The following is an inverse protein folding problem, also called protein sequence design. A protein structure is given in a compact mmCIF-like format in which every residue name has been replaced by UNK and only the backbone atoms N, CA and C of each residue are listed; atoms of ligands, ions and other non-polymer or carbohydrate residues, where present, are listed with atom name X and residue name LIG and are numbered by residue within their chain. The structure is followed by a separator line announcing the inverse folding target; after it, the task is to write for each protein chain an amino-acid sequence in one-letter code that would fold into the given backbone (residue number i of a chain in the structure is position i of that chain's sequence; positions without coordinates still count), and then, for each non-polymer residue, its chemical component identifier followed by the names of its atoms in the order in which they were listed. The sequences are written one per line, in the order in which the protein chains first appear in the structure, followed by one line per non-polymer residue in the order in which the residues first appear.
data_IF_527064289638
#
_entry.id   IF_527064289638
#
_cell.length_a   1.000
_cell.length_b   1.000
_cell.length_c   1.000
_cell.angle_alpha   90.00
_cell.angle_beta   90.00
_cell.angle_gamma   90.00
#
_symmetry.space_group_name_H-M   'P 1'
#
loop_
_entity.id
_entity.type
_entity.pdbx_description
1 polymer ?
#
# COMPACT_ATOMS: atom_id res chain seq x y z
N UNK A 1 24.48 -25.85 7.38
CA UNK A 1 24.40 -24.75 8.63
C UNK A 1 25.37 -23.50 8.55
N UNK A 2 25.61 -22.83 9.24
CA UNK A 2 26.30 -21.36 9.39
C UNK A 2 27.23 -21.52 10.09
N UNK A 3 28.37 -19.93 10.35
CA UNK A 3 29.48 -19.77 10.54
C UNK A 3 28.94 -20.08 12.07
N UNK A 4 27.35 -19.44 12.90
CA UNK A 4 27.27 -19.76 14.31
C UNK A 4 26.69 -21.47 14.84
N UNK A 5 26.19 -21.85 13.66
CA UNK A 5 25.80 -23.47 14.38
C UNK A 5 25.26 -23.86 12.84
N UNK A 6 24.77 -25.67 13.29
CA UNK A 6 24.12 -26.53 12.37
C UNK A 6 22.87 -25.90 12.11
N UNK A 7 22.35 -26.41 10.81
CA UNK A 7 21.44 -25.95 10.80
C UNK A 7 20.42 -27.16 10.32
N UNK A 8 20.96 -28.41 9.89
CA UNK A 8 20.69 -29.69 9.71
C UNK A 8 21.96 -30.41 10.13
N UNK A 9 21.72 -32.02 10.54
CA UNK A 9 23.01 -32.63 10.94
C UNK A 9 21.89 -33.97 10.47
N UNK A 10 22.46 -34.54 9.52
CA UNK A 10 21.87 -36.42 9.13
C UNK A 10 22.92 -37.26 9.62
N UNK A 11 22.55 -38.30 9.92
CA UNK A 11 23.48 -39.23 10.11
C UNK A 11 23.51 -40.79 10.08
N UNK A 12 23.61 -41.51 8.95
CA UNK A 12 23.75 -42.64 8.94
C UNK A 12 24.79 -43.36 9.43
N UNK A 13 24.12 -44.50 10.57
CA UNK A 13 24.75 -45.10 11.19
C UNK A 13 24.79 -46.72 11.04
N UNK A 14 25.65 -47.41 10.14
CA UNK A 14 25.60 -48.87 9.89
C UNK A 14 26.19 -49.75 10.47
N UNK A 15 26.82 -49.19 12.17
CA UNK A 15 27.82 -50.53 13.13
C UNK A 15 27.51 -49.71 14.81
N UNK A 16 27.04 -51.22 15.26
CA UNK A 16 26.72 -50.67 16.78
C UNK A 16 28.34 -50.62 17.14
N UNK A 17 28.72 -48.99 17.70
CA UNK A 17 29.45 -48.82 18.52
C UNK A 17 30.47 -47.45 18.49
N UNK A 18 29.87 -46.74 18.12
CA UNK A 18 29.82 -44.95 17.99
C UNK A 18 29.93 -44.35 19.55
N UNK A 19 31.15 -44.49 19.90
CA UNK A 19 31.11 -43.64 21.30
C UNK A 19 30.75 -42.44 20.90
N UNK A 20 30.24 -41.33 22.13
CA UNK A 20 29.93 -39.87 22.36
C UNK A 20 32.07 -39.45 21.85
N UNK A 21 32.81 -40.02 22.01
CA UNK A 21 34.44 -39.03 21.67
C UNK A 21 34.33 -39.31 20.26
N UNK A 22 34.01 -40.45 19.18
CA UNK A 22 34.21 -40.82 17.88
C UNK A 22 33.51 -39.70 17.57
N UNK A 23 32.52 -39.41 18.12
CA UNK A 23 31.19 -38.35 17.25
C UNK A 23 31.88 -36.94 17.63
N UNK A 24 32.22 -36.74 18.43
CA UNK A 24 33.14 -35.41 19.01
C UNK A 24 34.22 -34.88 17.39
N UNK A 25 34.70 -35.93 18.00
CA UNK A 25 36.05 -35.78 17.25
C UNK A 25 35.18 -35.28 15.03
N UNK A 26 34.48 -36.28 14.96
CA UNK A 26 33.73 -36.26 13.54
C UNK A 26 33.14 -34.93 13.56
N UNK A 27 32.49 -34.42 14.41
CA UNK A 27 31.81 -32.85 14.53
C UNK A 27 33.10 -32.02 14.26
N UNK A 28 34.06 -32.02 15.38
CA UNK A 28 35.23 -30.93 15.26
C UNK A 28 35.24 -30.93 13.91
N UNK A 29 35.92 -32.27 13.46
CA UNK A 29 36.86 -31.88 11.40
C UNK A 29 35.26 -31.48 11.11
N UNK A 30 34.22 -32.31 11.01
CA UNK A 30 32.83 -31.68 10.11
C UNK A 30 32.35 -29.97 10.15
N UNK A 31 32.87 -29.33 11.51
CA UNK A 31 32.91 -28.23 11.91
C UNK A 31 34.12 -26.99 10.93
N UNK A 32 35.40 -27.48 10.78
CA UNK A 32 36.78 -26.86 10.23
C UNK A 32 36.11 -27.03 8.60
N UNK A 33 35.83 -28.30 8.54
CA UNK A 33 35.31 -28.24 6.74
C UNK A 33 34.38 -27.40 6.42
N UNK A 34 33.41 -27.26 7.47
CA UNK A 34 31.70 -26.36 7.12
C UNK A 34 32.24 -24.76 7.14
N UNK A 35 33.49 -24.38 7.88
CA UNK A 35 34.02 -23.29 7.92
C UNK A 35 34.90 -23.18 6.37
N UNK A 36 36.03 -23.79 6.08
CA UNK A 36 36.70 -23.86 5.17
C UNK A 36 35.43 -23.65 3.52
N UNK A 37 34.68 -24.21 3.32
CA UNK A 37 33.88 -24.56 2.42
C UNK A 37 33.09 -22.79 2.44
N UNK A 38 32.57 -22.87 3.67
CA UNK A 38 31.76 -21.20 3.83
C UNK A 38 33.16 -20.06 3.27
N UNK A 39 34.18 -20.62 3.78
CA UNK A 39 35.10 -19.26 3.69
C UNK A 39 35.31 -18.95 1.93
N UNK A 40 35.55 -20.20 1.07
CA UNK A 40 35.54 -20.31 -0.30
C UNK A 40 33.89 -19.72 -1.21
N UNK A 41 32.85 -20.40 -0.32
CA UNK A 41 31.84 -19.68 -0.79
C UNK A 41 31.62 -18.18 -0.89
N UNK A 42 31.99 -17.48 0.25
CA UNK A 42 32.13 -16.13 0.55
C UNK A 42 33.44 -15.70 -0.34
N UNK A 43 34.20 -16.06 -1.00
CA UNK A 43 35.05 -15.36 -1.33
C UNK A 43 34.29 -15.26 -3.03
N UNK A 44 34.11 -16.64 -3.69
CA UNK A 44 32.87 -16.75 -5.18
C UNK A 44 31.63 -15.52 -4.99
N UNK A 45 30.95 -15.63 -3.60
CA UNK A 45 29.69 -15.08 -3.52
C UNK A 45 30.11 -13.65 -2.54
N UNK A 46 30.10 -12.35 -2.89
CA UNK A 46 30.27 -11.09 -2.29
C UNK A 46 29.13 -10.57 -0.96
N UNK A 47 28.72 -9.82 -0.95
CA UNK A 47 26.97 -9.28 -0.52
C UNK A 47 26.19 -10.37 -1.08
N UNK A 48 25.23 -10.56 -0.71
CA UNK A 48 23.63 -10.97 -1.16
C UNK A 48 24.01 -9.79 -2.51
N UNK A 49 23.46 -10.18 -3.59
CA UNK A 49 23.13 -9.45 -4.73
C UNK A 49 21.84 -8.62 -3.98
N UNK A 50 22.12 -7.24 -3.94
CA UNK A 50 21.23 -5.43 -3.56
C UNK A 50 20.22 -5.51 -5.09
N UNK A 51 20.54 -6.38 -6.00
CA UNK A 51 19.90 -6.07 -7.37
C UNK A 51 19.57 -7.45 -7.77
N UNK A 52 18.48 -7.97 -8.03
CA UNK A 52 17.31 -8.96 -8.68
C UNK A 52 17.81 -8.81 -9.89
N UNK A 53 18.40 -9.75 -10.49
CA UNK A 53 18.73 -9.96 -11.98
C UNK A 53 17.68 -9.15 -12.58
N UNK A 54 18.08 -8.73 -13.81
CA UNK A 54 17.22 -7.68 -14.79
C UNK A 54 16.08 -8.73 -15.69
N UNK A 55 16.16 -10.18 -15.41
CA UNK A 55 15.56 -11.67 -16.04
C UNK A 55 14.72 -12.11 -15.01
N UNK A 56 14.78 -11.87 -13.64
CA UNK A 56 13.69 -12.76 -12.47
C UNK A 56 12.65 -11.68 -12.31
N UNK A 57 11.81 -12.14 -11.94
CA UNK A 57 10.45 -11.44 -11.72
C UNK A 57 11.06 -10.70 -10.26
N UNK A 58 10.80 -9.36 -10.63
CA UNK A 58 10.77 -8.43 -9.87
C UNK A 58 9.45 -8.62 -8.87
N UNK A 59 9.71 -8.52 -7.47
CA UNK A 59 8.40 -8.91 -6.26
C UNK A 59 8.42 -7.57 -5.71
N UNK A 60 7.34 -7.07 -6.19
CA UNK A 60 6.96 -5.72 -5.37
C UNK A 60 5.88 -5.69 -4.37
N UNK A 61 6.26 -5.59 -3.10
CA UNK A 61 4.99 -5.95 -1.59
C UNK A 61 5.16 -4.45 -1.28
N UNK A 62 3.27 -4.85 -1.46
CA UNK A 62 2.87 -3.30 -0.57
C UNK A 62 1.55 -3.93 0.68
N UNK A 63 0.82 -2.91 1.19
CA UNK A 63 0.35 -3.51 2.79
C UNK A 63 -0.76 -2.93 2.19
N UNK A 64 -1.98 -3.27 2.69
CA UNK A 64 -3.34 -2.83 2.34
C UNK A 64 -4.04 -3.17 3.72
N UNK A 65 -4.92 -2.21 4.31
CA UNK A 65 -5.95 -2.34 5.29
C UNK A 65 -7.30 -3.73 4.90
N UNK A 66 -6.91 -4.90 5.04
CA UNK A 66 -7.79 -5.84 5.15
C UNK A 66 -9.20 -5.73 4.54
N UNK A 67 -10.19 -4.59 4.81
CA UNK A 67 -11.49 -4.26 4.83
C UNK A 67 -11.59 -4.15 3.17
N UNK A 68 -10.60 -3.89 2.65
CA UNK A 68 -10.36 -3.25 0.98
C UNK A 68 -9.96 -4.58 0.24
N UNK A 69 -9.67 -5.44 0.59
CA UNK A 69 -9.25 -6.81 0.01
C UNK A 69 -10.53 -7.29 -1.02
N UNK A 70 -11.28 -6.71 -0.54
CA UNK A 70 -12.68 -7.15 -1.63
C UNK A 70 -12.73 -6.18 -2.71
N UNK A 71 -13.20 -4.93 -2.27
CA UNK A 71 -12.12 -4.31 -3.39
C UNK A 71 -11.82 -4.46 -4.61
N UNK A 72 -10.07 -4.71 -3.97
CA UNK A 72 -9.18 -5.26 -5.02
C UNK A 72 -9.34 -6.44 -5.78
N UNK A 73 -10.17 -7.62 -5.20
CA UNK A 73 -10.43 -8.56 -5.86
C UNK A 73 -11.53 -7.83 -6.70
N UNK A 74 -12.71 -7.53 -6.28
CA UNK A 74 -13.53 -7.29 -6.58
C UNK A 74 -14.90 -8.62 -6.50
N UNK A 75 -16.04 -8.45 -7.50
CA UNK A 75 -17.01 -9.33 -7.40
C UNK A 75 -16.17 -11.07 -8.37
N UNK A 76 -15.54 -11.86 -7.26
CA UNK A 76 -15.02 -13.39 -7.97
C UNK A 76 -13.81 -12.81 -8.83
N UNK A 77 -13.19 -11.78 -8.05
CA UNK A 77 -11.58 -11.34 -8.66
C UNK A 77 -11.59 -10.84 -10.13
N UNK A 78 -13.12 -10.46 -10.54
CA UNK A 78 -13.09 -9.89 -11.81
C UNK A 78 -11.96 -8.70 -12.02
N UNK A 79 -11.71 -7.65 -11.18
CA UNK A 79 -10.74 -6.43 -10.81
C UNK A 79 -9.37 -6.94 -10.87
N UNK A 80 -8.71 -8.01 -10.29
CA UNK A 80 -8.01 -8.99 -10.34
C UNK A 80 -7.46 -9.50 -11.83
N UNK A 81 -8.44 -10.28 -12.08
CA UNK A 81 -8.20 -11.16 -13.60
C UNK A 81 -8.06 -9.70 -14.62
N UNK A 82 -9.09 -8.70 -14.53
CA UNK A 82 -8.74 -7.71 -15.78
C UNK A 82 -7.21 -7.26 -15.25
N UNK A 83 -6.86 -6.94 -14.39
CA UNK A 83 -5.12 -6.18 -13.94
C UNK A 83 -4.08 -7.10 -14.76
N UNK A 84 -4.25 -8.15 -14.21
CA UNK A 84 -3.42 -9.12 -14.49
C UNK A 84 -3.40 -9.68 -16.21
N UNK A 85 -4.73 -9.36 -16.75
CA UNK A 85 -4.80 -9.94 -17.82
C UNK A 85 -3.85 -8.57 -18.81
N UNK A 86 -4.56 -7.40 -18.54
CA UNK A 86 -4.24 -6.08 -18.98
C UNK A 86 -2.30 -5.83 -19.00
N UNK A 87 -2.03 -6.39 -17.48
CA UNK A 87 -0.64 -5.78 -16.93
C UNK A 87 0.38 -7.10 -17.70
N UNK A 88 -0.48 -8.41 -17.10
CA UNK A 88 0.59 -9.60 -17.54
C UNK A 88 1.58 -9.82 -16.36
N UNK A 89 1.09 -8.80 -14.94
CA UNK A 89 1.58 -8.92 -14.16
C UNK A 89 1.04 -10.51 -13.21
N UNK A 90 1.99 -10.96 -12.03
CA UNK A 90 1.16 -11.97 -11.54
C UNK A 90 0.77 -11.30 -10.15
N UNK A 91 -0.54 -10.93 -9.18
CA UNK A 91 -0.86 -10.13 -8.35
C UNK A 91 -1.37 -11.26 -7.15
N UNK A 92 -0.83 -11.52 -6.34
CA UNK A 92 -1.30 -12.40 -5.22
C UNK A 92 -1.46 -11.49 -4.16
N UNK A 93 -2.73 -11.84 -3.18
CA UNK A 93 -3.27 -10.55 -2.03
C UNK A 93 -3.38 -11.81 -0.82
N UNK A 94 -2.92 -11.52 -0.01
CA UNK A 94 -2.71 -12.33 1.13
C UNK A 94 -3.52 -11.94 2.25
N UNK A 95 -4.38 -12.83 3.40
CA UNK A 95 -5.59 -12.25 4.20
C UNK A 95 -4.85 -10.92 5.03
N UNK A 96 -4.05 -10.98 5.09
CA UNK A 96 -3.16 -9.82 6.12
C UNK A 96 -3.16 -8.08 5.38
N UNK A 97 -3.94 -8.58 4.40
CA UNK A 97 -3.27 -7.00 3.10
C UNK A 97 -2.32 -6.92 2.65
N UNK A 98 -1.36 -7.69 2.74
CA UNK A 98 -0.24 -7.85 1.77
C UNK A 98 -0.30 -8.43 0.11
N UNK A 99 0.17 -7.60 -0.88
CA UNK A 99 -0.45 -7.41 -2.14
C UNK A 99 1.39 -7.44 -2.53
N UNK A 100 1.61 -8.90 -2.99
CA UNK A 100 2.51 -9.46 -3.66
C UNK A 100 2.19 -9.16 -5.46
N UNK A 101 3.07 -8.23 -6.03
CA UNK A 101 3.04 -7.85 -7.39
C UNK A 101 4.23 -8.92 -8.06
N UNK A 102 4.45 -9.66 -8.92
CA UNK A 102 5.17 -10.26 -9.69
C UNK A 102 5.57 -10.05 -11.03
N UNK A 103 6.36 -9.04 -11.40
CA UNK A 103 6.64 -9.16 -13.00
C UNK A 103 7.88 -9.22 -13.26
N UNK A 104 8.26 -9.33 -14.49
CA UNK A 104 9.30 -9.85 -15.26
C UNK A 104 9.64 -8.17 -16.08
N UNK A 105 8.60 -7.01 -15.92
CA UNK A 105 8.64 -5.95 -16.47
C UNK A 105 8.65 -4.82 -15.71
N UNK A 106 9.94 -3.83 -15.53
CA UNK A 106 9.12 -2.95 -14.07
C UNK A 106 8.40 -2.06 -14.79
N UNK A 107 8.25 -1.58 -15.73
CA UNK A 107 6.95 -0.60 -16.52
C UNK A 107 5.59 -1.38 -15.99
N UNK A 108 5.63 -2.52 -16.23
CA UNK A 108 3.77 -2.93 -16.14
C UNK A 108 3.90 -3.37 -14.38
N UNK A 109 5.09 -3.60 -13.80
CA UNK A 109 4.82 -4.08 -12.67
C UNK A 109 4.10 -2.24 -11.77
N UNK A 110 4.73 -1.08 -11.92
CA UNK A 110 4.79 0.03 -11.85
C UNK A 110 3.18 0.42 -12.44
N UNK A 111 2.79 0.44 -13.38
CA UNK A 111 1.24 0.46 -14.41
C UNK A 111 0.19 -0.09 -13.09
N UNK A 112 0.73 -1.88 -12.64
CA UNK A 112 -0.02 -2.74 -11.84
C UNK A 112 -0.12 -1.74 -10.00
N UNK A 113 1.19 -1.06 -9.57
CA UNK A 113 1.06 -0.85 -8.42
C UNK A 113 0.28 0.66 -8.86
N UNK A 114 -0.02 1.61 -9.40
CA UNK A 114 -0.07 2.68 -9.55
C UNK A 114 -2.11 2.26 -9.78
N UNK A 115 -2.20 1.16 -10.40
CA UNK A 115 -3.59 0.83 -9.99
C UNK A 115 -4.35 0.56 -9.19
N UNK A 116 -3.71 -0.19 -8.48
CA UNK A 116 -3.59 -0.75 -6.95
C UNK A 116 -3.87 0.52 -6.11
N UNK A 117 -3.14 0.99 -5.90
CA UNK A 117 -2.69 2.69 -5.32
C UNK A 117 -4.23 3.17 -5.64
N UNK A 118 -4.88 3.36 -6.72
CA UNK A 118 -5.86 4.35 -7.12
C UNK A 118 -6.73 3.32 -6.57
N UNK A 119 -7.04 2.33 -6.51
CA UNK A 119 -8.08 1.58 -6.10
C UNK A 119 -8.30 1.81 -4.20
N UNK A 120 -7.26 1.76 -3.87
CA UNK A 120 -6.78 1.72 -2.70
C UNK A 120 -6.62 2.81 -1.83
N UNK A 121 -6.43 3.39 -2.64
CA UNK A 121 -6.22 5.40 -2.22
C UNK A 121 -7.68 5.58 -1.23
N UNK A 122 -7.04 6.31 0.38
CA UNK A 122 -7.37 6.54 0.89
C UNK A 122 -8.25 7.83 1.04
N UNK A 123 -9.47 8.41 1.47
CA UNK A 123 -9.93 9.74 1.35
C UNK A 123 -9.43 10.03 3.05
N UNK A 124 -8.45 10.59 3.17
CA UNK A 124 -7.63 10.67 4.83
C UNK A 124 -9.07 11.92 5.11
N UNK A 125 -9.14 12.03 6.05
CA UNK A 125 -9.87 12.97 7.52
C UNK A 125 -8.94 14.18 7.34
N UNK A 126 -9.81 15.38 7.10
CA UNK A 126 -8.71 16.64 7.29
C UNK A 126 -7.95 16.75 5.98
N UNK A 127 -7.97 16.14 5.08
CA UNK A 127 -7.26 16.25 3.71
C UNK A 127 -8.36 17.25 2.92
N UNK A 128 -7.52 17.89 2.02
CA UNK A 128 -8.86 18.58 1.34
C UNK A 128 -7.91 18.17 -0.10
N UNK A 129 -9.81 17.83 -1.29
CA UNK A 129 -10.03 17.29 -1.96
C UNK A 129 -10.10 17.99 -3.21
N UNK A 130 -9.97 18.11 -4.41
CA UNK A 130 -10.82 18.70 -5.67
C UNK A 130 -11.53 17.91 -6.44
N UNK A 131 -12.82 18.13 -6.80
CA UNK A 131 -13.98 17.04 -7.27
C UNK A 131 -14.88 17.69 -8.39
N UNK A 132 -15.63 16.99 -9.20
CA UNK A 132 -16.59 17.20 -10.07
C UNK A 132 -17.99 17.01 -9.36
N UNK A 133 -18.70 17.97 -8.94
CA UNK A 133 -20.29 17.59 -8.22
C UNK A 133 -20.49 16.74 -9.22
N UNK A 134 -21.00 15.58 -8.84
CA UNK A 134 -21.66 14.25 -9.65
C UNK A 134 -22.98 14.67 -9.76
N UNK A 135 -23.49 15.13 -9.12
CA UNK A 135 -25.02 15.19 -8.60
C UNK A 135 -25.72 16.22 -7.34
N UNK A 136 -26.91 16.95 -7.97
CA UNK A 136 -27.27 17.74 -7.12
C UNK A 136 -28.62 17.45 -6.43
N UNK A 137 -28.82 17.27 -4.89
CA UNK A 137 -29.75 17.04 -4.21
C UNK A 137 -30.83 17.60 -3.00
N UNK A 138 -31.20 17.63 -2.71
CA UNK A 138 -32.19 19.15 -1.98
C UNK A 138 -31.81 19.74 -0.86
N UNK A 139 -30.85 18.60 0.08
CA UNK A 139 -30.09 18.51 0.74
C UNK A 139 -28.45 18.84 0.57
N UNK A 140 -27.91 18.33 -0.28
CA UNK A 140 -26.38 18.38 0.04
C UNK A 140 -26.13 18.25 -2.04
N UNK A 141 -24.67 17.99 -2.03
CA UNK A 141 -24.14 17.69 -3.39
C UNK A 141 -23.27 16.49 -3.24
N UNK A 142 -23.22 15.69 -4.13
CA UNK A 142 -22.36 14.51 -4.32
C UNK A 142 -20.99 14.97 -4.95
N UNK A 143 -19.59 14.99 -4.39
CA UNK A 143 -18.48 15.43 -4.91
C UNK A 143 -17.96 14.59 -5.29
N UNK A 144 -17.52 13.94 -6.29
CA UNK A 144 -16.63 12.47 -6.70
C UNK A 144 -15.07 13.19 -5.92
N UNK A 145 -14.46 12.36 -5.11
CA UNK A 145 -13.00 12.54 -4.47
C UNK A 145 -12.07 11.57 -5.14
N UNK A 146 -12.52 10.33 -5.32
CA UNK A 146 -11.46 9.98 -6.31
C UNK A 146 -12.71 8.63 -6.34
N UNK A 147 -12.18 7.76 -7.56
CA UNK A 147 -12.63 7.10 -8.66
C UNK A 147 -13.34 5.38 -7.69
N UNK A 148 -14.60 5.83 -7.80
CA UNK A 148 -15.11 4.64 -6.94
C UNK A 148 -15.68 4.95 -5.00
N UNK A 149 -15.55 6.27 -5.05
CA UNK A 149 -15.68 6.90 -3.71
C UNK A 149 -16.04 8.49 -4.02
N UNK A 150 -17.18 8.36 -3.76
CA UNK A 150 -18.35 9.62 -3.65
C UNK A 150 -18.21 10.41 -1.68
N UNK A 151 -18.20 11.85 -1.90
CA UNK A 151 -18.48 12.68 -0.84
C UNK A 151 -19.97 12.96 -0.80
N UNK A 152 -20.39 13.45 0.47
CA UNK A 152 -21.67 14.07 0.40
C UNK A 152 -21.50 15.49 1.09
N UNK A 153 -21.73 16.56 0.23
CA UNK A 153 -21.79 17.68 0.86
C UNK A 153 -22.94 18.25 1.44
N UNK A 154 -23.36 18.48 2.95
CA UNK A 154 -24.24 18.64 3.03
C UNK A 154 -24.64 20.23 3.29
N UNK A 155 -25.97 20.57 2.72
CA UNK A 155 -26.57 22.30 2.68
C UNK A 155 -25.78 22.87 3.79
N UNK A 156 -25.77 22.70 4.93
CA UNK A 156 -25.33 23.32 6.32
C UNK A 156 -23.13 23.42 6.02
N UNK A 157 -23.00 22.56 5.44
CA UNK A 157 -21.54 22.64 5.42
C UNK A 157 -20.60 23.42 4.18
N UNK A 158 -21.78 24.27 3.30
CA UNK A 158 -21.33 24.96 1.54
C UNK A 158 -21.04 26.10 2.52
N UNK A 159 -21.50 27.07 2.81
CA UNK A 159 -20.85 28.48 3.18
C UNK A 159 -21.64 28.48 4.81
N UNK A 160 -20.92 29.87 5.60
CA UNK A 160 -20.79 30.40 6.35
C UNK A 160 -22.58 30.95 6.77
N UNK A 161 -23.30 31.17 5.86
CA UNK A 161 -24.33 32.17 5.38
C UNK A 161 -25.21 30.96 5.06
N UNK A 162 -26.94 31.13 5.86
CA UNK A 162 -28.18 30.36 5.32
C UNK A 162 -28.29 30.12 4.12
N UNK A 163 -27.95 28.99 2.99
CA UNK A 163 -27.80 28.79 1.97
C UNK A 163 -29.55 27.58 2.23
N UNK A 164 -30.34 28.79 1.38
CA UNK A 164 -31.65 27.98 1.25
C UNK A 164 -31.88 26.84 0.05
N UNK A 165 -30.94 27.02 -1.16
CA UNK A 165 -30.83 26.34 -1.70
C UNK A 165 -29.29 25.84 -2.36
N UNK A 166 -29.11 24.33 -2.26
CA UNK A 166 -27.73 24.44 -3.02
C UNK A 166 -27.68 24.77 -4.56
N UNK A 167 -28.41 24.64 -5.22
CA UNK A 167 -28.18 24.88 -6.47
C UNK A 167 -27.93 26.56 -6.89
N UNK A 168 -28.13 27.17 -6.30
CA UNK A 168 -27.56 28.36 -6.16
C UNK A 168 -26.04 28.62 -5.59
N UNK A 169 -25.18 27.83 -5.50
CA UNK A 169 -24.04 27.84 -5.12
C UNK A 169 -23.06 27.03 -5.93
N UNK A 170 -23.88 26.11 -6.49
CA UNK A 170 -23.05 24.41 -6.83
C UNK A 170 -23.74 24.57 -8.09
N UNK A 171 -23.09 23.99 -9.28
CA UNK A 171 -23.72 23.33 -10.50
C UNK A 171 -23.26 22.30 -10.59
N UNK A 172 -23.74 21.04 -11.41
CA UNK A 172 -23.36 19.76 -11.90
C UNK A 172 -22.29 19.84 -12.70
N UNK A 173 -21.12 19.30 -12.29
CA UNK A 173 -19.66 19.40 -13.27
C UNK A 173 -19.03 20.45 -12.69
N UNK A 174 -19.61 20.93 -11.51
CA UNK A 174 -18.76 22.37 -10.65
C UNK A 174 -17.23 21.62 -10.53
N UNK A 175 -16.22 21.74 -10.15
CA UNK A 175 -14.88 21.58 -9.70
C UNK A 175 -14.72 22.33 -8.44
N UNK A 176 -14.85 21.56 -7.14
CA UNK A 176 -14.83 22.29 -5.79
C UNK A 176 -14.17 21.62 -5.25
N UNK A 177 -13.10 22.57 -4.29
CA UNK A 177 -12.10 21.96 -3.28
C UNK A 177 -12.73 21.92 -2.07
N UNK A 178 -12.94 20.68 -1.46
CA UNK A 178 -13.75 20.29 0.07
C UNK A 178 -13.09 19.37 0.89
N UNK A 179 -12.94 19.91 2.22
CA UNK A 179 -12.13 19.00 3.59
C UNK A 179 -12.99 17.96 3.30
N UNK A 180 -12.54 16.64 4.30
CA UNK A 180 -13.19 15.50 4.91
C UNK A 180 -13.14 15.53 6.24
N UNK A 181 -14.27 15.82 6.53
CA UNK A 181 -14.93 15.53 8.11
C UNK A 181 -14.94 14.56 8.75
N UNK A 182 -15.38 13.44 8.05
CA UNK A 182 -16.00 12.21 8.52
C UNK A 182 -15.81 11.07 7.63
N UNK A 183 -15.95 9.92 7.80
CA UNK A 183 -15.71 8.76 6.87
C UNK A 183 -17.09 7.73 7.68
N UNK A 184 -18.20 7.90 6.98
CA UNK A 184 -19.08 6.91 7.33
C UNK A 184 -18.87 5.20 7.10
N UNK A 185 -19.37 4.22 8.02
CA UNK A 185 -18.93 2.98 7.61
C UNK A 185 -19.63 2.30 6.59
N UNK A 186 -20.42 3.40 5.81
CA UNK A 186 -21.10 2.65 4.88
C UNK A 186 -20.43 3.41 3.18
N UNK A 187 -19.08 3.81 3.41
CA UNK A 187 -18.57 4.39 2.69
C UNK A 187 -18.70 5.78 2.20
N UNK A 188 -19.62 6.28 2.32
CA UNK A 188 -19.96 7.80 2.49
C UNK A 188 -18.88 8.96 3.31
N UNK A 189 -18.18 9.73 2.57
CA UNK A 189 -17.15 10.66 3.44
C UNK A 189 -18.23 11.81 3.46
N UNK A 190 -18.21 12.05 4.75
CA UNK A 190 -19.01 13.77 4.61
C UNK A 190 -18.00 14.94 4.50
N UNK A 191 -18.23 16.23 3.81
CA UNK A 191 -17.40 17.16 3.21
C UNK A 191 -17.73 18.42 3.80
N UNK A 192 -16.99 18.92 3.67
CA UNK A 192 -17.37 20.19 4.24
C UNK A 192 -16.35 21.24 3.50
N UNK A 193 -17.40 22.57 2.73
CA UNK A 193 -16.65 23.76 2.17
C UNK A 193 -16.23 24.61 2.95
N UNK A 194 -17.01 24.63 4.27
CA UNK A 194 -16.64 25.65 5.45
C UNK A 194 -15.77 25.22 6.32
N UNK A 195 -14.57 24.62 6.06
CA UNK A 195 -13.45 23.68 7.15
C UNK A 195 -12.47 24.44 6.55
N UNK A 196 -12.35 24.75 4.79
CA UNK A 196 -11.71 25.66 3.80
C UNK A 196 -12.19 27.06 4.16
N UNK A 197 -13.07 27.56 4.26
CA UNK A 197 -13.82 28.98 4.29
C UNK A 197 -12.50 29.07 5.93
N UNK A 198 -11.78 29.20 5.87
CA UNK A 198 -11.33 29.79 7.38
C UNK A 198 -11.01 31.78 6.90
N UNK A 199 -10.96 32.53 8.26
CA UNK A 199 -11.24 33.74 8.04
C UNK A 199 -10.23 34.76 7.58
N UNK A 200 -10.54 35.86 6.05
CA UNK A 200 -9.67 36.77 5.77
C UNK A 200 -8.46 36.72 6.92
N UNK A 201 -7.58 36.46 7.61
CA UNK A 201 -6.47 36.54 8.39
C UNK A 201 -6.17 38.34 8.21
N UNK A 202 -6.78 39.19 8.74
CA UNK A 202 -6.67 40.66 9.07
C UNK A 202 -5.37 40.57 9.43
N UNK A 203 -4.22 41.38 8.59
CA UNK A 203 -2.66 41.72 9.10
C UNK A 203 -2.63 41.47 10.29
N UNK A 204 -1.05 41.44 10.15
CA UNK A 204 0.13 41.72 10.45
C UNK A 204 1.30 41.72 9.95
N UNK A 205 1.55 42.95 9.27
CA UNK A 205 3.01 43.47 9.14
C UNK A 205 3.09 44.25 9.88
N UNK A 206 4.26 44.38 11.25
CA UNK A 206 5.17 45.40 11.48
C UNK A 206 6.26 44.82 12.35
N UNK A 207 7.41 45.43 11.68
CA UNK A 207 8.52 45.94 12.54
C UNK A 207 9.93 44.26 12.02
N UNK A 208 10.81 44.39 11.88
CA UNK A 208 12.24 45.34 12.26
C UNK A 208 12.63 44.49 13.66
N UNK A 209 13.48 44.44 14.56
CA UNK A 209 15.12 44.50 13.47
C UNK A 209 15.80 43.77 14.80
N UNK A 210 16.76 42.85 14.81
CA UNK A 210 18.16 43.64 14.22
C UNK A 210 18.95 42.46 14.48
#
# INVERSE_FOLDING_TARGET
GTTNGISALQMDIKIQGITKEIMQVALAQAKEARMHILGKMQEAMGSAKTEVSNFAPRLYTMKINPEKIRDVIGKGGAVIRGLTEETGCQINIDEDGTITIASTDAGQAEVAKQRIEQITAEVEIGKVYEGPITKILDFGALVNLLPGKDGLLHISQIAHERVEKVTDYLSEGQIVKVKVLETDEKGRVKLSMKALLDRPSVSQGVAEQG
#
